data_IF_795029647142
#
_entry.id   IF_795029647142
#
_cell.length_a   1.000
_cell.length_b   1.000
_cell.length_c   1.000
_cell.angle_alpha   90.00
_cell.angle_beta   90.00
_cell.angle_gamma   90.00
#
_symmetry.space_group_name_H-M   'P 1'
#
loop_
_entity.id
_entity.type
_entity.pdbx_description
1 polymer ?
#
# COMPACT_ATOMS: atom_id res chain seq x y z
N UNK A 1 26.28 -11.53 -13.67
CA UNK A 1 26.02 -13.23 -14.12
C UNK A 1 26.32 -13.51 -15.23
N UNK A 2 26.73 -14.53 -14.97
CA UNK A 2 27.01 -15.53 -16.53
C UNK A 2 25.71 -15.97 -17.09
N UNK A 3 25.65 -15.83 -18.55
CA UNK A 3 24.64 -16.19 -19.87
C UNK A 3 23.78 -17.44 -19.22
N UNK A 4 25.14 -18.58 -19.40
CA UNK A 4 24.74 -19.68 -18.62
C UNK A 4 24.13 -20.44 -17.39
N UNK A 5 24.09 -19.09 -16.33
CA UNK A 5 23.46 -19.18 -15.57
C UNK A 5 22.04 -18.36 -15.35
N UNK A 6 22.02 -18.15 -16.35
CA UNK A 6 20.57 -16.96 -16.73
C UNK A 6 19.85 -17.93 -17.21
N UNK A 7 20.08 -18.60 -18.27
CA UNK A 7 19.65 -19.45 -18.83
C UNK A 7 18.96 -20.55 -18.17
N UNK A 8 20.30 -21.52 -17.00
CA UNK A 8 18.78 -22.60 -16.60
C UNK A 8 18.37 -21.82 -15.13
N UNK A 9 18.58 -20.33 -14.93
CA UNK A 9 17.60 -19.56 -13.48
C UNK A 9 16.58 -19.66 -14.10
N UNK A 10 16.39 -18.97 -15.54
CA UNK A 10 14.73 -18.71 -15.86
C UNK A 10 14.74 -19.72 -16.72
N UNK A 11 14.96 -20.83 -17.29
CA UNK A 11 14.46 -22.17 -18.22
C UNK A 11 14.18 -21.56 -19.40
N UNK A 12 15.80 -20.79 -19.83
CA UNK A 12 15.51 -20.11 -21.40
C UNK A 12 16.26 -21.02 -22.35
N UNK A 13 15.79 -21.04 -23.39
CA UNK A 13 16.55 -21.22 -24.76
C UNK A 13 17.39 -20.25 -24.87
N UNK A 14 19.00 -21.07 -25.37
CA UNK A 14 20.07 -19.80 -25.70
C UNK A 14 19.73 -20.22 -27.67
N UNK A 15 19.22 -18.70 -28.26
CA UNK A 15 18.78 -19.14 -29.53
C UNK A 15 20.27 -18.87 -30.55
N UNK A 16 20.60 -18.19 -29.97
CA UNK A 16 22.47 -17.89 -30.83
C UNK A 16 22.92 -18.02 -30.42
N UNK A 17 24.56 -17.65 -30.58
CA UNK A 17 25.99 -17.68 -30.31
C UNK A 17 26.72 -16.17 -30.02
N UNK A 18 26.28 -16.09 -28.80
CA UNK A 18 26.44 -14.54 -28.60
C UNK A 18 28.23 -14.54 -28.63
N UNK A 19 29.09 -13.68 -28.42
CA UNK A 19 30.24 -13.28 -28.11
C UNK A 19 30.27 -12.76 -26.44
N UNK A 20 28.78 -12.18 -26.13
CA UNK A 20 28.77 -11.76 -24.74
C UNK A 20 28.65 -13.08 -23.87
N UNK A 21 29.28 -13.07 -22.57
CA UNK A 21 29.27 -14.19 -21.83
C UNK A 21 28.33 -13.87 -20.26
N UNK A 22 28.59 -12.76 -19.95
CA UNK A 22 28.27 -11.65 -18.71
C UNK A 22 27.66 -10.86 -18.86
N UNK A 23 26.29 -10.23 -17.69
CA UNK A 23 25.44 -9.31 -17.78
C UNK A 23 25.95 -8.45 -16.52
N UNK A 24 26.01 -7.36 -16.52
CA UNK A 24 26.09 -6.78 -15.07
C UNK A 24 25.04 -6.21 -14.39
N UNK A 25 23.68 -5.68 -14.97
CA UNK A 25 22.54 -4.97 -14.51
C UNK A 25 21.35 -5.91 -14.92
N UNK A 26 20.30 -5.34 -14.74
CA UNK A 26 19.39 -6.26 -15.12
C UNK A 26 17.92 -5.16 -14.71
N UNK A 27 17.43 -4.97 -16.11
CA UNK A 27 15.39 -4.05 -16.37
C UNK A 27 14.93 -4.44 -16.98
N UNK A 28 13.40 -3.89 -16.92
CA UNK A 28 12.11 -4.43 -17.39
C UNK A 28 11.87 -3.22 -18.20
N UNK A 29 12.37 -2.20 -18.08
CA UNK A 29 12.21 -0.82 -18.99
C UNK A 29 13.51 -0.85 -20.02
N UNK A 30 12.93 -0.64 -21.27
CA UNK A 30 13.63 -0.17 -22.58
C UNK A 30 14.60 0.89 -22.37
N UNK A 31 13.91 1.93 -21.72
CA UNK A 31 14.45 3.06 -21.60
C UNK A 31 15.57 3.48 -20.55
N UNK A 32 15.68 2.61 -19.85
CA UNK A 32 16.73 2.06 -18.54
C UNK A 32 17.52 1.37 -18.99
N UNK A 33 17.83 0.44 -20.41
CA UNK A 33 18.84 -0.43 -20.69
C UNK A 33 20.06 0.67 -20.35
N UNK A 34 21.20 0.19 -19.95
CA UNK A 34 22.23 0.42 -20.40
C UNK A 34 23.21 -0.48 -20.72
N UNK A 35 24.25 -0.10 -20.74
CA UNK A 35 25.14 -0.98 -21.88
C UNK A 35 25.61 -2.51 -20.68
N UNK A 36 25.55 -3.76 -21.43
CA UNK A 36 25.87 -4.89 -20.34
C UNK A 36 24.82 -5.52 -19.27
N UNK A 37 23.21 -4.72 -19.82
CA UNK A 37 22.34 -4.92 -19.24
C UNK A 37 21.80 -6.67 -19.65
N UNK A 38 21.13 -6.95 -18.94
CA UNK A 38 19.54 -8.16 -19.50
C UNK A 38 18.44 -7.08 -19.57
N UNK A 39 18.41 -7.52 -20.58
CA UNK A 39 16.21 -7.14 -20.67
C UNK A 39 15.58 -8.22 -20.29
N UNK A 40 14.83 -7.43 -20.10
CA UNK A 40 12.78 -8.62 -20.24
C UNK A 40 12.15 -8.17 -20.70
N UNK A 41 11.77 -8.69 -21.86
CA UNK A 41 10.94 -7.79 -23.00
C UNK A 41 9.52 -7.92 -22.80
N UNK A 42 8.80 -7.10 -22.09
CA UNK A 42 7.60 -7.46 -21.78
C UNK A 42 6.67 -7.72 -23.24
N UNK A 43 7.16 -6.65 -23.81
CA UNK A 43 6.84 -6.26 -25.07
C UNK A 43 7.83 -6.62 -26.37
N UNK A 44 7.26 -6.99 -27.59
CA UNK A 44 8.65 -7.56 -28.48
C UNK A 44 8.92 -6.18 -28.98
N UNK A 45 8.09 -5.05 -29.20
CA UNK A 45 8.38 -4.25 -29.86
C UNK A 45 9.50 -3.08 -29.24
N UNK A 46 9.94 -3.52 -27.92
CA UNK A 46 10.66 -2.79 -27.05
C UNK A 46 12.30 -3.49 -27.41
N UNK A 47 12.60 -4.41 -28.15
CA UNK A 47 13.74 -5.43 -28.33
C UNK A 47 14.88 -4.72 -28.93
N UNK A 48 14.74 -3.92 -29.94
CA UNK A 48 15.14 -3.36 -30.63
C UNK A 48 15.66 -2.16 -30.49
N UNK A 49 15.11 -1.64 -29.08
CA UNK A 49 15.55 -0.30 -28.94
C UNK A 49 16.24 -0.61 -27.30
N UNK A 50 15.69 -1.88 -27.05
CA UNK A 50 17.00 -2.26 -25.73
C UNK A 50 18.58 -3.05 -26.21
N UNK A 51 18.34 -3.39 -27.31
CA UNK A 51 19.81 -3.82 -28.14
C UNK A 51 20.30 -2.30 -28.59
N UNK A 52 19.72 -1.24 -29.27
CA UNK A 52 20.41 -0.21 -29.53
C UNK A 52 20.89 0.52 -28.49
N UNK A 53 20.21 0.65 -27.21
CA UNK A 53 20.79 0.91 -25.92
C UNK A 53 21.78 0.57 -24.92
N UNK A 54 22.44 -0.41 -25.83
CA UNK A 54 23.35 -1.31 -25.60
C UNK A 54 23.60 -2.70 -24.08
N UNK A 55 21.85 -3.52 -24.93
CA UNK A 55 21.53 -4.93 -23.80
C UNK A 55 22.77 -5.54 -24.41
N UNK A 56 23.22 -6.53 -23.26
CA UNK A 56 23.62 -7.65 -23.62
C UNK A 56 23.22 -8.99 -24.04
N UNK A 57 22.33 -8.85 -23.41
CA UNK A 57 21.06 -9.69 -22.97
C UNK A 57 19.54 -9.92 -22.78
N UNK A 58 18.52 -10.51 -23.90
CA UNK A 58 17.46 -10.24 -24.05
C UNK A 58 16.56 -11.61 -24.02
N UNK A 59 15.83 -11.33 -22.76
CA UNK A 59 14.68 -12.33 -22.45
C UNK A 59 13.77 -11.85 -23.32
N UNK A 60 12.75 -12.93 -24.00
CA UNK A 60 11.54 -12.53 -24.80
C UNK A 60 10.84 -13.69 -24.86
N UNK A 61 9.46 -13.79 -25.03
CA UNK A 61 8.66 -14.98 -24.99
C UNK A 61 8.14 -14.60 -26.72
N UNK A 62 7.64 -15.96 -26.82
CA UNK A 62 7.13 -16.30 -28.24
C UNK A 62 8.49 -16.36 -29.31
N UNK A 63 7.76 -16.10 -31.14
CA UNK A 63 8.89 -16.16 -31.79
C UNK A 63 8.67 -14.28 -32.47
N UNK A 64 10.43 -14.26 -32.59
CA UNK A 64 11.07 -13.08 -32.86
C UNK A 64 11.98 -13.46 -34.22
N UNK A 65 11.70 -12.48 -35.28
CA UNK A 65 12.97 -12.66 -36.34
C UNK A 65 14.00 -11.71 -35.42
N UNK A 66 15.13 -13.08 -35.49
CA UNK A 66 16.87 -12.15 -35.04
C UNK A 66 17.30 -11.46 -35.86
N UNK A 67 17.49 -12.02 -37.00
CA UNK A 67 18.26 -12.29 -37.99
C UNK A 67 19.28 -10.92 -38.59
N UNK A 68 17.98 -9.50 -38.03
CA UNK A 68 18.43 -8.58 -38.79
C UNK A 68 18.93 -7.42 -37.40
N UNK A 69 18.72 -8.49 -35.99
CA UNK A 69 19.86 -7.51 -34.79
C UNK A 69 20.78 -8.13 -34.53
N UNK A 70 21.60 -7.74 -33.97
CA UNK A 70 22.83 -7.65 -32.92
C UNK A 70 23.18 -9.38 -32.45
N UNK A 71 23.86 -9.70 -33.72
CA UNK A 71 24.09 -11.19 -32.87
C UNK A 71 25.19 -11.63 -31.96
N UNK A 72 25.89 -10.70 -31.67
CA UNK A 72 26.96 -10.92 -30.83
C UNK A 72 26.38 -10.86 -29.12
N UNK A 73 24.97 -10.29 -28.97
CA UNK A 73 24.42 -10.20 -27.77
C UNK A 73 23.56 -11.45 -27.26
N UNK A 74 23.14 -11.73 -26.22
CA UNK A 74 22.57 -13.26 -26.15
C UNK A 74 21.06 -12.90 -26.57
N UNK A 75 20.33 -13.90 -26.87
CA UNK A 75 19.06 -14.06 -27.48
C UNK A 75 18.42 -15.27 -26.72
N UNK A 76 17.54 -15.11 -25.39
CA UNK A 76 16.91 -16.26 -24.26
C UNK A 76 15.55 -16.11 -24.56
N UNK A 77 15.25 -17.36 -25.17
CA UNK A 77 13.64 -17.10 -25.24
C UNK A 77 12.96 -18.33 -24.19
N UNK A 78 11.94 -17.75 -23.89
CA UNK A 78 11.37 -18.22 -22.56
C UNK A 78 9.77 -18.75 -23.19
N UNK A 79 8.97 -19.67 -22.20
CA UNK A 79 7.76 -19.73 -22.79
C UNK A 79 7.07 -19.03 -22.09
N UNK A 80 7.15 -18.28 -20.66
CA UNK A 80 6.73 -17.01 -20.37
C UNK A 80 7.31 -15.74 -19.72
N UNK A 81 7.81 -14.70 -20.41
CA UNK A 81 8.25 -13.38 -20.02
C UNK A 81 8.06 -13.40 -18.50
N UNK A 82 6.93 -13.39 -18.23
CA UNK A 82 6.72 -12.62 -16.64
C UNK A 82 7.21 -14.16 -15.91
N UNK A 83 6.74 -14.90 -15.99
CA UNK A 83 7.42 -16.53 -14.95
C UNK A 83 9.01 -16.60 -15.03
N UNK A 84 9.41 -16.12 -16.04
CA UNK A 84 10.96 -15.96 -16.03
C UNK A 84 11.41 -14.44 -15.59
N UNK A 85 11.12 -13.48 -15.32
CA UNK A 85 11.41 -12.04 -15.06
C UNK A 85 10.91 -12.50 -12.92
N UNK A 86 10.39 -13.11 -12.70
CA UNK A 86 10.14 -13.97 -11.46
C UNK A 86 10.92 -14.89 -10.55
N UNK A 87 11.55 -15.60 -11.65
CA UNK A 87 12.52 -16.52 -11.30
C UNK A 87 13.79 -16.14 -10.47
N UNK A 88 13.86 -14.93 -11.74
CA UNK A 88 14.87 -14.14 -11.63
C UNK A 88 14.79 -12.76 -10.12
N UNK A 89 14.00 -12.35 -10.03
CA UNK A 89 13.22 -11.23 -8.56
C UNK A 89 13.85 -12.08 -7.79
N UNK A 90 13.34 -13.49 -7.60
CA UNK A 90 13.23 -14.27 -5.94
C UNK A 90 15.16 -14.81 -6.08
N UNK A 91 15.65 -15.04 -7.28
CA UNK A 91 17.03 -15.67 -7.16
C UNK A 91 17.50 -14.25 -7.06
N UNK A 92 17.54 -13.01 -7.64
CA UNK A 92 17.85 -11.49 -6.32
C UNK A 92 17.75 -11.51 -5.28
N UNK A 93 16.20 -11.70 -5.17
CA UNK A 93 15.71 -11.48 -3.65
C UNK A 93 16.70 -12.50 -2.70
N UNK A 94 17.35 -13.14 -2.76
CA UNK A 94 17.87 -14.42 -2.09
C UNK A 94 18.96 -13.98 -1.93
N UNK A 95 19.88 -13.20 -3.20
CA UNK A 95 20.91 -13.19 -2.87
C UNK A 95 21.65 -12.15 -2.12
N UNK A 96 20.66 -11.04 -2.12
CA UNK A 96 20.56 -9.96 -1.40
C UNK A 96 20.02 -9.60 0.09
N UNK A 97 19.63 -10.88 0.06
CA UNK A 97 18.95 -11.21 1.62
C UNK A 97 17.60 -10.29 2.15
N UNK A 98 16.84 -9.94 0.76
CA UNK A 98 15.80 -9.32 0.91
C UNK A 98 14.55 -9.59 2.14
N UNK A 99 14.41 -8.93 2.89
CA UNK A 99 13.37 -9.10 3.46
C UNK A 99 11.97 -8.41 3.15
N UNK A 100 10.91 -9.06 2.69
CA UNK A 100 9.60 -8.61 1.97
C UNK A 100 8.91 -8.29 3.70
N UNK A 101 8.21 -7.65 4.10
CA UNK A 101 7.31 -6.67 4.98
C UNK A 101 5.81 -6.77 4.76
N UNK A 102 5.00 -7.69 5.08
CA UNK A 102 3.42 -7.06 4.26
C UNK A 102 2.68 -6.27 5.34
N UNK A 103 2.51 -5.16 5.30
CA UNK A 103 1.76 -4.12 6.10
C UNK A 103 0.32 -4.37 5.81
N UNK A 104 -0.69 -3.93 6.91
CA UNK A 104 -1.81 -3.42 6.76
C UNK A 104 -1.76 -2.13 6.09
N UNK A 105 -2.46 -1.24 5.15
CA UNK A 105 -2.98 0.04 4.79
C UNK A 105 -2.50 0.92 5.88
N UNK A 106 -3.71 0.78 7.34
CA UNK A 106 -3.21 1.39 8.33
C UNK A 106 -1.60 2.03 8.90
N UNK A 107 -0.86 0.76 8.73
CA UNK A 107 0.21 0.53 9.41
C UNK A 107 1.25 1.29 8.86
N UNK A 108 1.21 1.20 7.14
CA UNK A 108 2.02 1.80 6.24
C UNK A 108 1.38 3.31 6.27
N UNK A 109 0.39 4.03 6.84
CA UNK A 109 0.06 5.03 6.37
C UNK A 109 0.27 5.50 8.06
N UNK A 110 0.49 4.58 9.08
CA UNK A 110 1.03 5.34 10.24
C UNK A 110 2.82 5.60 9.85
N UNK A 111 3.27 4.28 9.41
CA UNK A 111 4.60 4.83 9.27
C UNK A 111 5.31 5.58 8.65
N UNK A 112 4.28 6.08 7.25
CA UNK A 112 4.76 6.97 6.78
C UNK A 112 5.00 8.74 7.27
N UNK A 113 4.04 9.00 8.48
CA UNK A 113 3.67 10.17 9.35
C UNK A 113 4.90 10.16 10.58
N UNK A 114 5.37 8.64 10.88
CA UNK A 114 5.84 8.82 12.42
C UNK A 114 7.34 8.81 11.90
N UNK A 115 7.78 8.33 10.26
CA UNK A 115 8.93 8.39 9.86
C UNK A 115 9.57 9.44 9.04
N UNK A 116 10.55 9.33 8.86
CA UNK A 116 11.06 10.71 7.87
C UNK A 116 12.13 9.78 7.18
N UNK A 117 12.78 10.52 5.65
CA UNK A 117 13.28 10.14 4.58
C UNK A 117 14.78 8.84 5.28
N UNK A 118 14.73 8.00 5.12
CA UNK A 118 15.64 6.76 5.40
C UNK A 118 16.27 5.75 4.64
N UNK A 119 17.09 5.25 4.66
CA UNK A 119 18.30 4.38 3.40
C UNK A 119 17.80 2.87 4.10
N UNK A 120 16.96 2.46 5.16
CA UNK A 120 16.68 1.33 5.68
C UNK A 120 15.84 0.09 5.42
N UNK A 121 14.66 0.92 4.78
CA UNK A 121 13.33 0.21 4.15
C UNK A 121 13.22 1.36 2.32
N UNK A 122 12.48 0.37 2.01
CA UNK A 122 11.67 1.02 0.80
C UNK A 122 9.99 0.51 0.33
N UNK A 123 9.33 1.51 0.07
CA UNK A 123 7.38 0.90 -0.03
C UNK A 123 7.74 0.58 -1.28
N UNK A 124 7.17 -0.73 -1.97
CA UNK A 124 6.82 -1.39 -3.33
C UNK A 124 5.82 -0.48 -3.83
N UNK A 125 5.70 -0.48 -5.46
CA UNK A 125 4.27 -0.20 -5.78
C UNK A 125 3.81 -1.25 -5.96
N UNK A 126 2.20 -1.32 -5.88
CA UNK A 126 1.79 -2.48 -6.55
C UNK A 126 1.59 -2.95 -7.81
N UNK A 127 2.31 -2.41 -8.84
CA UNK A 127 2.64 -2.69 -9.57
C UNK A 127 4.19 -3.34 -10.23
N UNK A 128 3.63 -4.77 -10.36
CA UNK A 128 4.96 -5.74 -10.55
C UNK A 128 6.21 -4.67 -11.17
N UNK A 129 5.91 -4.54 -12.05
CA UNK A 129 7.37 -3.74 -12.92
C UNK A 129 8.08 -2.72 -12.07
N UNK A 130 7.45 -2.08 -11.65
CA UNK A 130 7.89 -1.04 -10.82
C UNK A 130 8.94 -1.79 -9.81
N UNK A 131 7.94 -2.66 -8.97
CA UNK A 131 8.85 -3.40 -8.24
C UNK A 131 10.09 -4.45 -7.98
N UNK A 132 9.80 -4.69 -9.25
CA UNK A 132 10.75 -5.62 -10.04
C UNK A 132 11.92 -4.83 -9.96
N UNK A 133 11.98 -3.20 -10.63
CA UNK A 133 12.95 -2.47 -10.83
C UNK A 133 13.63 -2.25 -9.52
N UNK A 134 12.75 -2.10 -8.52
CA UNK A 134 13.31 -1.49 -7.12
C UNK A 134 14.12 -2.07 -6.33
N UNK A 135 13.62 -3.64 -6.41
CA UNK A 135 13.99 -4.47 -5.69
C UNK A 135 15.33 -4.85 -6.52
N UNK A 136 15.63 -5.08 -7.49
CA UNK A 136 16.77 -5.38 -8.63
C UNK A 136 17.91 -4.31 -8.65
N UNK A 137 17.30 -3.19 -8.46
CA UNK A 137 18.17 -1.82 -9.18
C UNK A 137 18.51 -0.81 -7.60
N UNK A 138 18.27 -1.60 -6.38
CA UNK A 138 18.35 -0.68 -5.00
C UNK A 138 19.44 -1.71 -4.40
N UNK A 139 19.70 -0.81 -2.98
CA UNK A 139 20.26 -1.58 -2.04
C UNK A 139 19.69 -1.29 -1.01
N UNK A 140 18.47 -1.42 -0.89
CA UNK A 140 17.82 -1.84 0.33
C UNK A 140 17.75 -3.22 0.28
N UNK A 141 17.50 -3.40 1.68
CA UNK A 141 17.28 -5.07 2.22
C UNK A 141 16.21 -5.68 2.56
N UNK A 142 15.26 -4.06 3.30
CA UNK A 142 13.70 -3.82 3.53
C UNK A 142 12.65 -3.63 2.59
N UNK A 143 12.17 -4.33 2.24
CA UNK A 143 10.82 -3.81 1.99
C UNK A 143 9.32 -4.41 1.73
N UNK A 144 8.74 -3.03 1.88
CA UNK A 144 7.41 -3.01 2.51
C UNK A 144 6.51 -3.14 1.69
N UNK A 145 5.16 -3.85 1.72
CA UNK A 145 4.11 -3.63 0.70
C UNK A 145 2.55 -3.85 1.40
N UNK A 146 1.64 -3.28 0.73
CA UNK A 146 0.29 -3.33 1.50
C UNK A 146 -0.27 -5.11 0.63
N UNK A 147 0.35 -5.21 -0.50
CA UNK A 147 -0.14 -6.00 -1.36
C UNK A 147 0.52 -7.60 -1.34
N UNK A 148 -0.89 -8.22 -0.64
CA UNK A 148 -0.50 -9.53 0.32
C UNK A 148 0.14 -10.50 -1.16
N UNK A 149 -0.52 -10.51 -2.35
CA UNK A 149 -0.42 -11.25 -3.48
C UNK A 149 0.99 -10.76 -4.19
N UNK A 150 1.64 -9.16 -4.07
CA UNK A 150 2.87 -9.08 -4.76
C UNK A 150 3.40 -9.27 -3.50
N UNK A 151 3.37 -9.56 -2.23
CA UNK A 151 4.30 -10.01 -1.26
C UNK A 151 4.65 -11.71 -1.38
N UNK A 152 3.53 -12.18 -1.55
CA UNK A 152 3.67 -14.02 -1.69
C UNK A 152 4.69 -14.29 -3.06
N UNK A 153 4.17 -13.36 -3.93
CA UNK A 153 4.76 -13.58 -5.44
C UNK A 153 6.45 -13.40 -5.65
N UNK A 154 6.70 -12.78 -4.55
CA UNK A 154 7.92 -12.09 -4.37
C UNK A 154 8.91 -13.46 -3.27
N UNK A 155 8.13 -13.48 -2.14
CA UNK A 155 8.78 -14.34 -1.08
C UNK A 155 7.58 -15.54 -0.49
N UNK A 156 7.61 -16.42 -0.77
CA UNK A 156 6.53 -17.54 -0.04
C UNK A 156 6.47 -16.98 1.66
N UNK A 157 7.56 -16.68 2.24
CA UNK A 157 8.08 -16.65 3.35
C UNK A 157 8.06 -15.12 4.09
N UNK A 158 7.29 -13.96 3.12
CA UNK A 158 6.98 -12.92 4.10
C UNK A 158 6.33 -12.90 5.09
N UNK A 159 7.08 -11.49 5.99
CA UNK A 159 7.14 -11.39 6.78
C UNK A 159 5.96 -10.10 7.33
N UNK A 160 5.32 -10.67 8.79
CA UNK A 160 4.07 -9.35 9.19
C UNK A 160 4.75 -9.03 10.21
N UNK A 161 4.14 -7.73 10.50
CA UNK A 161 4.32 -7.06 11.97
C UNK A 161 3.76 -7.51 13.18
N UNK A 162 4.57 -7.45 14.53
CA UNK A 162 3.68 -7.52 15.82
C UNK A 162 3.93 -6.42 16.39
N UNK A 163 2.53 -6.46 16.99
CA UNK A 163 3.03 -5.12 18.35
C UNK A 163 3.25 -5.62 20.10
N UNK A 164 4.90 -6.05 19.21
CA UNK A 164 5.27 -6.67 20.42
C UNK A 164 6.02 -5.34 21.31
N UNK A 165 5.62 -4.12 21.78
CA UNK A 165 6.53 -3.32 22.97
C UNK A 165 5.29 -2.94 23.71
N UNK A 166 5.16 -2.16 25.04
CA UNK A 166 4.77 -2.29 26.22
C UNK A 166 3.89 -1.14 25.71
N UNK A 167 2.54 -0.88 25.68
CA UNK A 167 1.53 0.34 25.49
C UNK A 167 0.11 0.09 26.17
N UNK A 168 -0.22 1.41 26.25
CA UNK A 168 -1.92 1.22 26.90
C UNK A 168 -2.48 2.69 26.45
N UNK A 169 -3.76 2.06 26.52
CA UNK A 169 -4.76 3.66 26.02
C UNK A 169 -4.85 4.05 27.73
N UNK A 170 -5.22 5.40 27.96
CA UNK A 170 -5.21 5.98 29.60
C UNK A 170 -6.74 6.67 29.26
N UNK A 171 -7.00 7.47 28.47
CA UNK A 171 -8.12 8.20 28.49
C UNK A 171 -8.68 7.80 26.73
N UNK A 172 -9.62 8.27 26.02
CA UNK A 172 -9.61 7.57 24.49
C UNK A 172 -11.40 7.90 24.09
N UNK A 173 -11.80 8.89 23.12
CA UNK A 173 -12.76 8.32 22.75
C UNK A 173 -12.66 7.81 20.75
N UNK A 174 -13.55 7.43 20.22
CA UNK A 174 -13.75 6.73 18.94
C UNK A 174 -12.04 7.81 18.39
N UNK A 175 -12.48 8.96 18.25
CA UNK A 175 -11.41 10.24 17.68
C UNK A 175 -10.25 10.55 18.39
N UNK A 176 -10.00 10.25 19.85
CA UNK A 176 -8.52 11.12 20.65
C UNK A 176 -8.26 10.22 21.23
N UNK A 177 -6.82 10.06 21.35
CA UNK A 177 -6.57 8.63 22.19
C UNK A 177 -5.14 9.73 22.63
N UNK A 178 -5.45 9.34 24.48
CA UNK A 178 -4.44 9.57 25.38
C UNK A 178 -3.72 8.07 26.04
N UNK A 179 -2.29 7.81 25.73
CA UNK A 179 -1.70 6.71 25.84
C UNK A 179 -0.20 6.70 26.34
N UNK A 180 0.18 5.94 26.48
CA UNK A 180 1.06 5.15 27.42
C UNK A 180 1.88 4.17 26.08
N UNK A 181 3.13 4.37 25.52
CA UNK A 181 4.58 3.58 24.82
C UNK A 181 5.60 3.41 25.59
N UNK A 182 6.09 2.34 25.91
CA UNK A 182 7.06 2.32 27.47
C UNK A 182 7.21 3.48 28.17
N UNK A 183 8.01 4.50 28.52
CA UNK A 183 7.68 5.46 29.14
C UNK A 183 7.51 6.69 28.94
N UNK A 184 7.06 7.11 27.86
CA UNK A 184 6.45 7.86 27.48
C UNK A 184 5.11 8.79 27.02
N UNK A 185 4.43 9.45 27.44
CA UNK A 185 2.80 9.63 27.33
C UNK A 185 2.40 10.42 26.68
N UNK A 186 1.75 10.29 25.44
CA UNK A 186 1.16 11.44 24.57
C UNK A 186 -0.05 11.62 24.97
N UNK A 187 -0.98 12.75 24.89
CA UNK A 187 -2.03 13.40 25.11
C UNK A 187 -2.74 13.74 23.84
N UNK A 188 -4.22 13.99 24.26
CA UNK A 188 -5.13 13.87 23.10
C UNK A 188 -4.66 14.06 21.49
N UNK A 189 -4.17 12.74 21.20
CA UNK A 189 -3.58 12.86 19.44
C UNK A 189 -4.88 12.33 18.72
N UNK A 190 -4.78 13.35 18.18
CA UNK A 190 -5.49 12.71 16.73
C UNK A 190 -5.98 11.93 16.11
N UNK A 191 -6.20 10.50 17.08
CA UNK A 191 -6.15 9.43 16.20
C UNK A 191 -6.67 8.42 17.30
N UNK A 192 -7.40 7.32 16.15
CA UNK A 192 -8.61 6.26 17.08
C UNK A 192 -7.64 5.26 17.48
N UNK A 193 -8.62 4.92 18.68
CA UNK A 193 -7.79 3.77 19.60
C UNK A 193 -7.85 2.48 18.89
N UNK A 194 -9.22 2.72 18.06
CA UNK A 194 -9.03 1.08 16.83
C UNK A 194 -7.89 0.61 16.52
N UNK A 195 -6.60 1.90 16.05
CA UNK A 195 -5.45 1.58 15.47
C UNK A 195 -4.41 1.45 16.40
N UNK A 196 -4.89 1.03 17.79
CA UNK A 196 -3.34 1.13 18.75
C UNK A 196 -2.36 0.06 19.27
N UNK A 197 -3.19 -1.08 18.34
CA UNK A 197 -2.40 -2.35 18.29
C UNK A 197 -1.20 -1.95 16.86
N UNK A 198 -1.88 -1.42 15.45
CA UNK A 198 -1.31 -1.67 14.68
C UNK A 198 -0.09 -0.42 14.77
N UNK A 199 -0.42 0.71 15.29
CA UNK A 199 0.95 1.62 15.92
C UNK A 199 1.86 0.78 16.82
N UNK A 200 1.28 0.20 18.07
CA UNK A 200 2.45 -0.64 18.27
C UNK A 200 3.39 -1.22 17.55
N UNK A 201 2.41 -1.79 16.57
CA UNK A 201 3.38 -2.97 15.92
C UNK A 201 4.13 -2.23 15.17
N UNK A 202 3.90 -1.05 14.12
CA UNK A 202 4.59 -0.24 13.21
C UNK A 202 6.29 0.30 14.51
N UNK A 203 5.80 0.83 15.87
CA UNK A 203 7.08 1.12 16.63
C UNK A 203 7.69 -0.40 17.15
N UNK A 204 7.13 -1.36 17.06
CA UNK A 204 8.31 -2.30 17.37
C UNK A 204 8.65 -3.20 16.03
N UNK A 205 8.35 -2.22 14.89
CA UNK A 205 8.95 -2.78 13.63
C UNK A 205 9.87 -1.70 13.43
N UNK A 206 9.80 -0.20 13.99
CA UNK A 206 10.85 0.77 13.87
C UNK A 206 11.99 0.10 14.63
N UNK A 207 11.80 -0.06 15.98
CA UNK A 207 12.98 -0.64 17.05
C UNK A 207 13.42 -1.80 16.91
N UNK A 208 13.16 -2.78 15.89
CA UNK A 208 13.67 -4.03 15.39
C UNK A 208 14.94 -3.17 14.70
N UNK A 209 14.32 -2.25 14.23
CA UNK A 209 15.63 -1.91 12.12
C UNK A 209 15.99 -0.84 12.33
N UNK A 210 16.41 -0.04 13.83
CA UNK A 210 16.75 0.59 14.65
C UNK A 210 16.35 2.10 13.38
N UNK A 211 15.27 2.00 13.37
CA UNK A 211 14.47 2.77 12.38
C UNK A 211 13.92 4.50 13.10
N UNK A 212 14.39 5.74 13.13
CA UNK A 212 14.40 6.61 14.05
C UNK A 212 12.91 7.23 13.42
N UNK A 213 11.88 7.41 14.95
CA UNK A 213 10.65 7.94 14.27
C UNK A 213 10.04 9.04 15.22
N UNK A 214 9.23 9.25 15.25
CA UNK A 214 8.45 10.45 15.69
C UNK A 214 7.17 10.25 16.08
N UNK A 215 6.53 9.95 17.04
CA UNK A 215 5.01 9.83 17.51
C UNK A 215 4.31 11.33 17.88
N UNK A 216 4.66 12.24 17.51
CA UNK A 216 4.25 13.48 18.18
C UNK A 216 3.53 13.92 16.02
N UNK A 217 3.96 13.49 15.19
CA UNK A 217 3.48 13.35 14.26
C UNK A 217 2.56 12.63 13.83
N UNK A 218 2.37 11.86 14.88
CA UNK A 218 0.68 10.93 13.82
C UNK A 218 -0.39 11.44 14.37
N UNK A 219 -1.33 11.72 13.47
CA UNK A 219 -2.50 12.13 13.22
C UNK A 219 -3.25 10.97 12.52
N UNK A 220 -4.66 11.12 12.63
CA UNK A 220 -5.54 10.00 11.61
C UNK A 220 -4.87 9.69 10.33
N UNK A 221 -5.41 8.31 10.32
CA UNK A 221 -4.05 7.58 9.08
C UNK A 221 -5.21 8.05 7.75
N UNK A 222 -4.90 7.87 6.24
CA UNK A 222 -5.64 8.21 5.36
C UNK A 222 -6.88 7.20 5.63
N UNK A 223 -6.78 5.89 5.96
CA UNK A 223 -7.95 5.04 6.21
C UNK A 223 -9.32 5.61 7.25
N UNK A 224 -8.58 6.53 7.67
CA UNK A 224 -9.56 7.20 9.31
C UNK A 224 -9.74 8.40 9.06
N UNK A 225 -10.22 8.69 8.00
CA UNK A 225 -10.43 10.72 8.19
C UNK A 225 -12.17 11.45 8.66
N UNK A 226 -12.54 11.27 10.03
CA UNK A 226 -13.40 11.76 10.01
C UNK A 226 -13.68 13.74 9.66
N UNK A 227 -14.82 13.51 9.44
CA UNK A 227 -15.97 14.39 8.24
C UNK A 227 -16.75 15.18 9.39
N UNK A 228 -16.54 16.50 9.61
CA UNK A 228 -18.18 17.18 10.38
C UNK A 228 -18.17 17.48 9.37
N UNK A 229 -19.99 17.56 9.65
CA UNK A 229 -21.15 18.10 8.70
C UNK A 229 -22.18 18.25 9.37
N UNK A 230 -22.78 19.41 8.77
CA UNK A 230 -24.25 19.47 9.17
C UNK A 230 -25.29 18.77 8.40
N UNK A 231 -26.58 18.80 8.86
CA UNK A 231 -27.58 17.99 8.12
C UNK A 231 -27.96 17.90 6.78
N UNK A 232 -27.23 19.48 6.20
CA UNK A 232 -26.98 19.23 4.55
C UNK A 232 -26.03 18.67 3.97
N UNK A 233 -25.37 17.42 4.91
CA UNK A 233 -23.67 16.83 4.65
C UNK A 233 -23.02 18.09 3.73
N UNK A 234 -23.21 19.57 4.32
CA UNK A 234 -21.82 20.48 4.05
C UNK A 234 -20.82 19.98 4.81
N UNK A 235 -19.53 20.09 5.00
CA UNK A 235 -18.15 20.17 5.91
C UNK A 235 -17.97 21.18 6.45
N UNK A 236 -18.41 21.40 7.64
CA UNK A 236 -18.29 22.34 8.62
C UNK A 236 -16.84 22.26 9.72
N UNK A 237 -16.72 23.39 10.41
CA UNK A 237 -15.71 23.47 11.75
C UNK A 237 -16.07 22.27 12.71
N UNK A 238 -15.51 21.44 13.06
CA UNK A 238 -15.90 20.82 14.53
C UNK A 238 -16.65 21.20 15.86
N UNK A 239 -16.51 22.38 15.75
CA UNK A 239 -17.36 23.23 16.75
C UNK A 239 -19.13 23.39 16.96
N UNK A 240 -19.16 23.54 15.51
CA UNK A 240 -20.26 23.69 15.17
C UNK A 240 -21.34 22.00 13.96
N UNK A 241 -20.32 20.87 14.14
CA UNK A 241 -20.77 20.12 13.39
C UNK A 241 -21.97 19.48 13.92
N UNK A 242 -23.05 18.98 13.45
CA UNK A 242 -24.00 18.09 14.17
C UNK A 242 -23.85 16.33 14.09
N UNK A 243 -22.80 15.93 13.27
CA UNK A 243 -22.76 14.91 12.68
C UNK A 243 -21.22 14.54 12.17
N UNK A 244 -20.90 13.21 12.61
CA UNK A 244 -19.77 13.01 11.87
C UNK A 244 -19.28 11.76 10.98
N UNK A 245 -18.92 11.75 10.16
CA UNK A 245 -18.76 10.85 8.92
C UNK A 245 -17.39 10.20 8.56
N UNK A 246 -17.20 8.78 8.32
CA UNK A 246 -15.64 8.19 8.26
C UNK A 246 -16.37 7.44 7.09
N UNK A 247 -15.37 7.33 6.16
CA UNK A 247 -15.40 6.71 4.77
C UNK A 247 -14.86 5.33 4.55
N UNK A 248 -14.80 4.44 4.40
CA UNK A 248 -13.86 3.40 4.74
C UNK A 248 -13.76 2.70 3.55
N UNK A 249 -12.89 1.85 2.96
CA UNK A 249 -12.92 1.09 2.23
C UNK A 249 -12.08 -0.46 2.73
N UNK A 250 -12.47 -0.41 3.63
CA UNK A 250 -12.60 -1.69 4.73
C UNK A 250 -13.45 -2.41 5.75
N UNK A 251 -14.05 -3.28 5.41
CA UNK A 251 -15.14 -3.74 6.25
C UNK A 251 -14.84 -3.82 8.08
N UNK A 252 -13.31 -4.29 7.82
CA UNK A 252 -13.01 -4.95 9.22
C UNK A 252 -12.87 -3.45 9.76
N UNK A 253 -11.88 -1.91 9.38
CA UNK A 253 -12.27 -1.41 9.72
C UNK A 253 -13.28 -0.29 10.90
N UNK A 254 -14.76 -0.44 10.07
CA UNK A 254 -15.68 -0.28 10.41
C UNK A 254 -16.32 -0.89 11.31
N UNK A 255 -16.33 -2.66 11.52
CA UNK A 255 -16.17 -3.37 12.22
C UNK A 255 -16.07 -3.19 13.75
N UNK A 256 -14.09 -2.66 13.66
CA UNK A 256 -13.38 -1.87 14.97
C UNK A 256 -13.94 -0.82 15.24
N UNK A 257 -14.44 -0.19 14.84
CA UNK A 257 -15.01 1.05 15.13
C UNK A 257 -16.83 1.07 15.70
N UNK A 258 -17.05 0.39 14.70
CA UNK A 258 -19.03 -0.34 15.75
C UNK A 258 -18.74 -0.43 16.83
N UNK A 259 -18.00 -1.12 16.92
CA UNK A 259 -17.72 -2.24 18.03
C UNK A 259 -17.12 -1.42 19.31
N UNK A 260 -16.19 -0.82 19.18
CA UNK A 260 -15.73 0.47 19.81
C UNK A 260 -16.60 1.15 20.62
N UNK A 261 -17.60 1.77 20.04
CA UNK A 261 -18.53 2.95 20.28
C UNK A 261 -20.10 1.64 20.99
N UNK A 262 -20.23 0.62 20.82
CA UNK A 262 -21.12 -0.15 21.37
C UNK A 262 -20.48 -0.89 22.83
N UNK A 263 -19.32 -1.35 23.29
CA UNK A 263 -18.56 -1.22 23.74
C UNK A 263 -18.35 -0.61 25.18
N UNK A 264 -18.33 1.00 25.00
CA UNK A 264 -18.53 2.29 25.73
C UNK A 264 -19.64 2.69 26.35
N UNK A 265 -20.78 1.85 25.63
CA UNK A 265 -22.52 1.83 26.57
C UNK A 265 -22.65 3.09 26.48
N UNK A 266 -21.95 4.06 25.45
CA UNK A 266 -21.72 5.56 25.57
C UNK A 266 -24.14 5.63 24.47
N UNK A 267 -24.24 6.53 24.94
CA UNK A 267 -25.69 7.14 24.34
C UNK A 267 -25.35 7.64 22.97
N UNK A 268 -24.44 7.42 22.17
CA UNK A 268 -23.59 7.55 21.20
C UNK A 268 -24.62 6.95 20.56
N UNK A 269 -25.36 7.41 19.28
CA UNK A 269 -25.59 6.44 17.72
C UNK A 269 -24.82 6.71 16.99
N UNK A 270 -24.33 5.84 16.05
CA UNK A 270 -24.19 5.08 14.80
C UNK A 270 -25.17 4.29 14.02
N UNK A 271 -24.56 5.33 13.08
CA UNK A 271 -25.44 4.00 11.84
C UNK A 271 -23.98 3.63 10.68
N UNK A 272 -24.11 2.31 9.88
CA UNK A 272 -23.41 1.78 9.08
C UNK A 272 -24.21 1.85 7.49
N UNK A 273 -23.34 2.35 6.73
CA UNK A 273 -24.13 2.71 5.26
C UNK A 273 -23.45 2.16 4.38
N UNK A 274 -24.03 1.23 3.71
CA UNK A 274 -23.37 0.18 2.50
C UNK A 274 -23.88 -0.24 1.53
N UNK A 275 -23.52 -0.61 0.52
CA UNK A 275 -24.21 -1.12 -0.56
C UNK A 275 -24.45 -2.15 -0.43
N UNK A 276 -26.14 -2.42 -1.25
CA UNK A 276 -26.98 -3.52 -1.11
C UNK A 276 -26.75 -4.83 -0.74
N UNK A 277 -25.27 -5.49 -1.65
CA UNK A 277 -25.02 -6.78 -2.02
C UNK A 277 -23.67 -7.44 -0.99
N UNK A 278 -23.34 -6.16 -0.05
CA UNK A 278 -22.37 -6.46 0.96
C UNK A 278 -23.24 -7.28 2.48
N UNK A 279 -22.79 -8.53 2.77
CA UNK A 279 -22.91 -9.24 3.71
C UNK A 279 -21.95 -8.19 4.67
N UNK A 280 -22.86 -8.10 5.72
CA UNK A 280 -22.29 -7.80 7.35
C UNK A 280 -22.73 -8.31 8.37
N UNK A 281 -22.81 -9.34 8.56
CA UNK A 281 -23.53 -10.20 9.79
C UNK A 281 -22.63 -9.98 10.85
N UNK A 282 -21.74 -8.84 10.87
CA UNK A 282 -21.03 -8.18 12.08
C UNK A 282 -21.96 -6.97 12.83
N UNK A 283 -22.72 -6.64 11.82
CA UNK A 283 -23.14 -5.40 11.95
C UNK A 283 -24.84 -5.45 12.42
N UNK A 284 -25.31 -5.00 13.35
CA UNK A 284 -27.00 -4.74 13.67
C UNK A 284 -27.54 -3.48 12.45
N UNK A 285 -28.24 -4.09 12.09
CA UNK A 285 -29.19 -3.21 11.48
C UNK A 285 -28.53 -1.99 10.31
N UNK A 286 -27.61 -2.56 9.85
CA UNK A 286 -26.70 -1.30 8.13
C UNK A 286 -27.78 -1.02 7.65
N UNK A 287 -27.55 0.20 7.24
CA UNK A 287 -28.17 0.86 6.04
C UNK A 287 -28.14 0.64 4.72
N UNK A 288 -28.76 0.24 3.45
CA UNK A 288 -28.01 0.13 2.38
C UNK A 288 -28.37 0.62 1.59
N UNK A 289 -27.98 0.88 0.29
CA UNK A 289 -28.14 1.52 -0.86
C UNK A 289 -27.53 1.04 -1.76
N UNK A 290 -28.05 1.71 -2.82
CA UNK A 290 -28.22 1.35 -4.02
C UNK A 290 -27.08 2.17 -5.07
N UNK A 291 -27.48 3.52 -5.22
CA UNK A 291 -26.58 4.90 -5.96
C UNK A 291 -26.35 5.75 -4.51
N UNK A 292 -25.56 6.53 -5.35
CA UNK A 292 -25.03 7.42 -4.37
C UNK A 292 -26.20 8.70 -3.45
N UNK A 293 -27.30 8.39 -4.35
CA UNK A 293 -28.17 9.84 -4.36
C UNK A 293 -29.41 9.35 -2.88
N UNK A 294 -29.17 7.76 -3.26
CA UNK A 294 -29.78 7.25 -1.73
C UNK A 294 -28.85 7.29 -0.60
N UNK A 295 -27.54 6.65 -0.89
CA UNK A 295 -26.54 6.86 0.69
C UNK A 295 -26.32 8.45 1.13
N UNK A 296 -26.99 9.80 0.21
CA UNK A 296 -27.09 11.03 0.86
C UNK A 296 -28.43 11.11 1.83
N UNK A 297 -29.35 10.49 1.12
CA UNK A 297 -30.60 10.60 1.61
C UNK A 297 -30.78 9.77 3.15
N UNK A 298 -30.28 8.83 3.10
CA UNK A 298 -29.42 7.98 4.46
C UNK A 298 -29.27 9.29 5.27
N UNK A 299 -27.42 9.81 4.56
CA UNK A 299 -27.18 10.37 5.62
C UNK A 299 -27.87 11.55 6.35
N UNK A 300 -28.84 12.62 5.55
CA UNK A 300 -29.32 13.51 5.82
C UNK A 300 -30.81 13.33 6.54
N UNK A 301 -31.47 12.03 6.62
CA UNK A 301 -32.64 11.96 7.17
C UNK A 301 -32.50 10.83 8.61
N UNK A 302 -31.26 9.61 8.71
CA UNK A 302 -31.15 9.43 9.78
C UNK A 302 -30.70 10.06 10.90
N UNK A 303 -30.71 9.90 12.19
CA UNK A 303 -30.41 10.16 13.24
C UNK A 303 -29.15 9.71 13.79
N UNK A 304 -28.25 10.12 13.90
CA UNK A 304 -26.82 9.91 14.51
C UNK A 304 -26.08 10.32 14.40
N UNK A 305 -24.79 10.24 15.56
CA UNK A 305 -23.18 10.56 16.17
C UNK A 305 -22.28 10.46 14.72
N UNK A 306 -22.25 9.77 14.66
CA UNK A 306 -21.27 8.47 13.85
C UNK A 306 -21.98 7.76 12.32
N UNK A 307 -21.46 8.16 11.32
CA UNK A 307 -22.14 7.33 10.03
C UNK A 307 -20.99 6.72 9.44
N UNK A 308 -20.49 5.29 9.46
CA UNK A 308 -19.73 4.87 8.89
C UNK A 308 -20.23 4.14 7.36
N UNK A 309 -19.49 4.91 6.82
CA UNK A 309 -19.51 4.56 5.35
C UNK A 309 -18.62 3.59 4.29
N UNK A 310 -19.20 2.54 3.67
CA UNK A 310 -18.36 1.73 2.76
C UNK A 310 -18.61 2.44 1.50
N UNK A 311 -17.80 1.78 0.67
CA UNK A 311 -17.29 1.83 -0.86
C UNK A 311 -17.94 3.46 -1.19
N UNK A 312 -17.67 4.46 -0.35
CA UNK A 312 -18.41 5.57 -1.14
C UNK A 312 -17.23 7.02 -0.39
N UNK A 313 -16.47 7.64 -1.27
CA UNK A 313 -15.70 8.51 -1.17
C UNK A 313 -16.31 9.73 -1.32
N UNK A 314 -15.23 11.07 -0.02
CA UNK A 314 -16.40 12.08 0.71
C UNK A 314 -16.72 13.09 -0.43
N UNK A 315 -15.72 13.13 -1.82
CA UNK A 315 -15.93 13.59 -2.57
C UNK A 315 -17.45 13.83 -3.33
N UNK A 316 -17.87 12.88 -3.36
CA UNK A 316 -19.03 11.90 -4.14
C UNK A 316 -20.16 12.28 -3.17
N UNK A 317 -20.07 12.46 -1.76
CA UNK A 317 -21.39 12.50 -1.03
C UNK A 317 -21.47 13.99 -0.21
N UNK A 318 -20.19 14.35 -0.07
CA UNK A 318 -20.48 15.43 0.95
C UNK A 318 -19.81 16.91 0.16
N UNK A 319 -20.82 18.02 0.41
CA UNK A 319 -20.60 19.28 -0.02
C UNK A 319 -19.46 19.86 0.29
N UNK A 320 -18.60 20.72 -0.31
CA UNK A 320 -17.22 21.06 -0.11
C UNK A 320 -17.51 22.33 0.79
N UNK A 321 -16.49 22.66 1.86
CA UNK A 321 -16.95 23.92 2.79
C UNK A 321 -17.68 25.03 1.73
N UNK A 322 -18.68 25.20 2.44
CA UNK A 322 -19.18 26.78 2.11
C UNK A 322 -18.65 27.67 3.27
N UNK A 323 -17.75 28.90 1.69
CA UNK A 323 -17.30 30.10 1.79
C UNK A 323 -17.99 30.73 2.59
N UNK A 324 -18.23 30.95 4.03
CA UNK A 324 -19.28 31.84 4.81
C UNK A 324 -18.73 33.25 3.94
N UNK A 325 -19.48 33.68 3.66
CA UNK A 325 -19.40 35.02 3.37
C UNK A 325 -18.77 35.54 4.33
N UNK A 326 -17.68 36.66 4.65
CA UNK A 326 -17.49 37.34 6.18
C UNK A 326 -18.33 38.33 6.13
N UNK A 327 -19.09 38.14 7.08
CA UNK A 327 -20.53 39.14 7.62
C UNK A 327 -19.54 40.29 8.36
N UNK A 328 -18.68 40.62 7.98
CA UNK A 328 -18.14 41.71 8.81
C UNK A 328 -16.65 42.00 8.13
N UNK A 329 -16.78 42.92 6.82
CA UNK A 329 -15.61 44.14 6.25
C UNK A 329 -15.26 45.12 7.90
#
# INVERSE_FOLDING_TARGET
MTIENIVNLIDATLVNKPKVQRVESCTIYPSKVEMGDLFFALNSDDIQKAVENGAYAIVYEGNIDISNLDNQIAYLKVDSIKQAALKFLRYIAIQKNVKIYLFEPVELSILKQITSKNTIFTILSDNFQKSFETIVNSDYEIFITKNKELAKTIDSNYLTIEPNIDGYLIEDTLLISTFKIEKYYYQNKEFSPIFFDNLKSVISFCNTHSIVYNINNLKYPKEFKPYYINNRLNIVPKSISEKIVIFFDNLEYIYRAYNYLKEQKSWTKSIVVTPYNIKTDLIDNPLWFKDINEAKEILKKSFYNYAFCYQLEAKDVLNSEENQPRLFN
#
